data_IF_451566782957
#
_entry.id   IF_451566782957
#
_cell.length_a   1.000
_cell.length_b   1.000
_cell.length_c   1.000
_cell.angle_alpha   90.00
_cell.angle_beta   90.00
_cell.angle_gamma   90.00
#
_symmetry.space_group_name_H-M   'P 1'
#
loop_
_entity.id
_entity.type
_entity.pdbx_description
1 polymer ?
#
# COMPACT_ATOMS: atom_id res chain seq x y z
N UNK A 1 2.11 -16.99 2.41
CA UNK A 1 1.04 -17.69 2.73
C UNK A 1 -0.12 -17.31 4.10
N UNK A 2 -0.69 -17.92 4.04
CA UNK A 2 -1.49 -17.32 5.19
C UNK A 2 -2.19 -18.69 5.30
N UNK A 3 -2.66 -18.99 6.89
CA UNK A 3 -3.52 -20.48 6.71
C UNK A 3 -4.45 -19.72 8.02
N UNK A 4 -5.51 -20.16 8.15
CA UNK A 4 -6.65 -19.90 8.95
C UNK A 4 -6.50 -20.76 9.88
N UNK A 5 -6.20 -21.07 11.05
CA UNK A 5 -5.67 -21.74 11.82
C UNK A 5 -7.14 -22.15 13.48
N UNK A 6 -7.80 -20.83 13.45
CA UNK A 6 -8.91 -20.22 14.96
C UNK A 6 -7.91 -21.37 16.04
N UNK A 7 -6.72 -20.82 16.28
CA UNK A 7 -6.31 -21.34 17.22
C UNK A 7 -7.05 -20.90 18.74
N UNK A 8 -7.21 -20.00 18.92
CA UNK A 8 -8.36 -18.87 20.33
C UNK A 8 -9.74 -19.41 19.99
N UNK A 9 -10.26 -20.31 19.28
CA UNK A 9 -11.28 -20.48 19.28
C UNK A 9 -11.96 -21.39 20.16
N UNK A 10 -12.91 -21.08 21.12
CA UNK A 10 -13.28 -21.86 22.95
C UNK A 10 -12.36 -21.46 23.17
N UNK A 11 -11.10 -20.31 23.53
CA UNK A 11 -10.29 -20.20 24.07
C UNK A 11 -11.21 -19.66 26.24
N UNK A 12 -11.79 -18.52 25.70
CA UNK A 12 -12.63 -18.42 26.76
C UNK A 12 -13.24 -19.22 27.49
N UNK A 13 -13.80 -20.13 26.71
CA UNK A 13 -14.11 -21.47 27.61
C UNK A 13 -13.66 -22.27 28.54
N UNK A 14 -12.64 -22.80 27.43
CA UNK A 14 -11.61 -23.87 27.82
C UNK A 14 -10.20 -23.40 28.70
N UNK A 15 -10.15 -22.04 28.19
CA UNK A 15 -8.49 -21.70 28.94
C UNK A 15 -7.74 -22.11 27.93
N UNK A 16 -7.32 -22.96 27.46
CA UNK A 16 -6.94 -23.86 26.34
C UNK A 16 -6.64 -23.49 24.99
N UNK A 17 -5.50 -23.50 23.81
CA UNK A 17 -5.32 -23.90 22.13
C UNK A 17 -6.57 -24.96 22.29
N UNK A 18 -7.47 -24.05 20.97
CA UNK A 18 -8.71 -24.97 19.97
C UNK A 18 -7.10 -26.09 19.66
N UNK A 19 -7.77 -27.62 20.07
CA UNK A 19 -7.00 -28.58 19.67
C UNK A 19 -6.41 -28.82 18.11
N UNK A 20 -7.67 -28.55 17.39
CA UNK A 20 -7.85 -28.91 15.85
C UNK A 20 -6.87 -27.57 15.01
N UNK A 21 -7.00 -26.58 16.10
CA UNK A 21 -6.18 -25.15 15.89
C UNK A 21 -4.89 -25.18 15.67
N UNK A 22 -4.78 -25.76 16.94
CA UNK A 22 -3.19 -26.21 17.15
C UNK A 22 -2.35 -27.40 15.96
N UNK A 23 -3.06 -28.34 15.98
CA UNK A 23 -2.84 -28.87 14.76
C UNK A 23 -2.57 -28.45 13.52
N UNK A 24 -3.40 -27.89 13.09
CA UNK A 24 -3.04 -27.44 11.78
C UNK A 24 -1.91 -26.03 12.14
N UNK A 25 -1.63 -25.18 13.17
CA UNK A 25 -0.73 -24.42 13.25
C UNK A 25 0.08 -24.62 13.22
N UNK A 26 0.60 -25.74 13.91
CA UNK A 26 1.48 -27.06 13.95
C UNK A 26 2.12 -27.30 12.81
N UNK A 27 1.28 -28.16 11.37
CA UNK A 27 1.30 -28.16 10.11
C UNK A 27 1.47 -27.26 9.39
N UNK A 28 0.87 -26.37 9.79
CA UNK A 28 1.48 -24.82 8.85
C UNK A 28 3.05 -24.10 8.95
N UNK A 29 2.91 -24.39 10.56
CA UNK A 29 4.72 -23.82 10.70
C UNK A 29 5.75 -24.71 10.13
N UNK A 30 5.26 -26.20 10.58
CA UNK A 30 6.42 -26.70 9.70
C UNK A 30 7.02 -27.03 8.42
N UNK A 31 5.63 -26.62 7.39
CA UNK A 31 5.19 -26.28 6.14
C UNK A 31 6.19 -25.10 5.84
N UNK A 32 5.97 -24.46 6.50
CA UNK A 32 7.01 -22.54 6.06
C UNK A 32 8.81 -23.07 6.49
N UNK A 33 8.89 -23.52 7.71
CA UNK A 33 10.19 -23.70 8.39
C UNK A 33 10.81 -24.59 6.95
N UNK A 34 9.79 -25.76 6.45
CA UNK A 34 10.37 -26.05 5.06
C UNK A 34 10.82 -25.75 3.99
N UNK A 35 9.64 -24.56 3.80
CA UNK A 35 9.89 -23.85 2.42
C UNK A 35 11.08 -22.66 2.52
N UNK A 36 11.00 -22.28 3.98
CA UNK A 36 12.61 -21.14 4.08
C UNK A 36 13.79 -21.53 4.00
N UNK A 37 13.77 -22.85 4.75
CA UNK A 37 15.24 -23.75 4.24
C UNK A 37 15.40 -23.95 3.00
N UNK A 38 14.21 -24.13 2.09
CA UNK A 38 14.95 -24.91 0.73
C UNK A 38 14.86 -23.35 -0.21
N UNK A 39 13.97 -22.23 0.05
CA UNK A 39 14.80 -21.07 -0.56
C UNK A 39 15.80 -20.86 0.23
N UNK A 40 16.60 -20.98 0.99
CA UNK A 40 17.89 -20.47 1.86
C UNK A 40 17.32 -19.53 2.84
N UNK A 41 16.30 -19.04 3.01
CA UNK A 41 15.78 -17.83 3.85
C UNK A 41 16.34 -18.36 5.52
N UNK A 42 17.28 -18.01 6.15
CA UNK A 42 17.41 -18.28 7.62
C UNK A 42 18.35 -16.46 8.28
N UNK A 43 17.87 -16.56 9.46
CA UNK A 43 16.84 -17.11 10.63
C UNK A 43 15.21 -16.81 9.76
N UNK A 44 14.31 -17.36 10.71
CA UNK A 44 12.64 -17.23 10.61
C UNK A 44 12.48 -16.79 11.96
N UNK A 45 11.87 -15.26 11.63
CA UNK A 45 11.12 -15.17 13.07
C UNK A 45 10.18 -14.94 13.40
N UNK A 46 9.37 -16.14 14.20
CA UNK A 46 7.74 -16.13 14.21
C UNK A 46 7.71 -15.41 16.15
N UNK A 47 6.43 -14.57 15.91
CA UNK A 47 5.76 -14.20 16.76
C UNK A 47 4.18 -14.98 17.16
N UNK A 48 3.92 -15.06 18.63
CA UNK A 48 2.42 -14.94 18.75
C UNK A 48 2.16 -14.31 19.35
N UNK A 49 0.80 -14.06 19.24
CA UNK A 49 -0.22 -13.14 19.96
C UNK A 49 -1.20 -13.20 20.78
N UNK A 50 -2.41 -12.48 20.81
CA UNK A 50 -3.17 -12.91 22.34
C UNK A 50 -3.69 -14.21 22.69
N UNK A 51 -4.35 -15.79 21.20
CA UNK A 51 -4.54 -16.34 21.19
C UNK A 51 -3.50 -17.30 22.19
N UNK A 52 -2.09 -17.02 21.42
CA UNK A 52 -1.26 -17.85 22.55
C UNK A 52 -0.86 -17.41 23.63
N UNK A 53 -1.20 -16.23 24.07
CA UNK A 53 -0.25 -15.29 24.89
C UNK A 53 -1.19 -15.88 26.32
N UNK A 54 -2.93 -16.24 26.36
CA UNK A 54 -3.88 -16.01 27.28
C UNK A 54 -4.43 -17.47 27.26
N UNK A 55 -3.95 -18.20 26.38
CA UNK A 55 -3.31 -19.85 26.92
C UNK A 55 -2.91 -20.40 27.75
N UNK A 56 -3.45 -21.26 28.21
CA UNK A 56 -2.20 -22.23 29.38
C UNK A 56 -1.42 -22.85 29.09
N UNK A 57 -1.64 -23.67 28.24
CA UNK A 57 -0.87 -24.34 27.26
C UNK A 57 -0.42 -23.75 25.90
N UNK A 58 -0.13 -22.16 25.95
CA UNK A 58 0.13 -21.54 25.24
C UNK A 58 1.59 -21.87 25.05
N UNK A 59 2.61 -21.73 26.39
CA UNK A 59 4.33 -22.04 26.19
C UNK A 59 4.65 -23.61 25.52
N UNK A 60 3.46 -24.31 25.88
CA UNK A 60 3.88 -25.61 25.56
C UNK A 60 3.74 -25.75 24.52
N UNK A 61 3.03 -25.37 23.55
CA UNK A 61 2.24 -25.04 22.32
C UNK A 61 4.16 -24.37 21.52
N UNK A 62 4.41 -23.36 22.22
CA UNK A 62 5.87 -22.77 21.40
C UNK A 62 6.93 -23.98 21.54
N UNK A 63 7.06 -24.77 22.52
CA UNK A 63 7.79 -25.63 22.88
C UNK A 63 7.78 -26.67 21.69
N UNK A 64 6.77 -26.92 21.51
CA UNK A 64 6.30 -28.22 20.60
C UNK A 64 6.88 -27.71 19.47
N UNK A 65 6.37 -26.51 19.21
CA UNK A 65 6.79 -25.92 18.00
C UNK A 65 8.82 -25.75 17.95
N UNK A 66 9.03 -25.01 18.36
CA UNK A 66 10.53 -25.39 18.63
C UNK A 66 11.10 -26.79 18.09
N UNK A 67 10.91 -27.80 19.49
CA UNK A 67 11.20 -29.37 19.06
C UNK A 67 11.29 -29.69 17.74
N UNK A 68 9.80 -29.58 17.29
CA UNK A 68 9.25 -30.22 15.79
C UNK A 68 9.72 -29.49 14.35
N UNK A 69 10.02 -27.83 14.86
CA UNK A 69 10.22 -27.59 13.49
C UNK A 69 11.91 -26.44 13.63
N UNK A 70 12.45 -26.64 14.74
CA UNK A 70 13.39 -25.97 14.94
C UNK A 70 13.19 -24.40 14.59
N UNK A 71 11.82 -23.91 14.51
CA UNK A 71 11.41 -22.20 14.60
C UNK A 71 10.92 -22.09 16.26
N UNK A 72 11.68 -20.67 16.70
CA UNK A 72 11.25 -20.45 18.26
C UNK A 72 10.11 -19.04 18.36
N UNK A 73 9.53 -19.71 18.61
CA UNK A 73 8.00 -18.35 18.81
C UNK A 73 8.10 -17.41 19.86
N UNK A 74 8.38 -16.35 19.47
CA UNK A 74 8.36 -15.18 20.64
C UNK A 74 6.95 -14.66 20.81
N UNK A 75 6.11 -14.89 22.62
CA UNK A 75 4.89 -14.68 22.67
C UNK A 75 5.10 -13.12 22.87
N UNK A 76 4.69 -12.34 21.99
CA UNK A 76 4.61 -10.64 22.19
C UNK A 76 2.89 -10.35 23.48
N UNK A 77 3.73 -9.04 24.15
CA UNK A 77 2.75 -8.29 24.74
C UNK A 77 1.57 -7.36 23.87
N UNK A 78 0.64 -6.88 24.30
CA UNK A 78 -0.73 -6.27 23.48
C UNK A 78 0.17 -4.53 23.43
N UNK A 79 1.10 -4.10 23.95
CA UNK A 79 1.95 -2.88 23.48
C UNK A 79 2.68 -3.37 22.76
N UNK A 80 3.52 -4.47 22.38
CA UNK A 80 4.29 -4.80 21.47
C UNK A 80 3.70 -5.24 20.19
N UNK A 81 2.51 -5.51 20.35
CA UNK A 81 1.21 -6.22 18.84
C UNK A 81 1.35 -4.61 18.66
N UNK A 82 0.75 -3.86 19.15
CA UNK A 82 0.97 -2.20 18.80
C UNK A 82 1.89 -1.54 18.37
N UNK A 83 3.16 -1.75 18.78
CA UNK A 83 4.27 -0.86 18.34
C UNK A 83 4.74 -1.67 16.82
N UNK A 84 4.65 -3.01 17.19
CA UNK A 84 4.91 -3.25 15.73
C UNK A 84 4.23 -3.48 14.79
N UNK A 85 2.84 -2.91 14.83
CA UNK A 85 1.91 -2.74 13.93
C UNK A 85 1.84 -1.24 13.73
N UNK A 86 2.49 -0.45 14.15
CA UNK A 86 2.46 1.19 13.77
C UNK A 86 3.92 1.04 13.22
N UNK A 87 5.13 0.35 13.27
CA UNK A 87 6.29 0.71 12.50
C UNK A 87 5.42 -0.22 11.24
N UNK A 88 4.73 -1.43 11.03
CA UNK A 88 4.34 -1.88 9.87
C UNK A 88 3.30 -0.64 8.96
N UNK A 89 2.55 0.99 9.33
CA UNK A 89 2.15 1.74 9.37
C UNK A 89 3.49 2.76 8.45
N UNK A 90 4.37 2.75 9.62
CA UNK A 90 5.77 3.66 9.16
C UNK A 90 6.48 3.08 7.68
N UNK A 91 6.66 1.86 8.01
CA UNK A 91 7.27 1.13 6.56
C UNK A 91 6.59 2.24 4.86
N UNK A 92 5.08 2.02 5.23
CA UNK A 92 4.38 2.58 4.39
C UNK A 92 4.06 4.07 4.44
N UNK A 93 4.63 4.63 5.05
CA UNK A 93 4.51 5.95 5.12
C UNK A 93 5.16 6.30 6.17
N UNK A 94 6.42 6.81 5.55
CA UNK A 94 7.38 7.39 6.70
C UNK A 94 7.38 8.50 7.39
N UNK A 95 8.09 9.19 8.32
CA UNK A 95 7.16 10.32 8.97
C UNK A 95 5.30 10.31 9.46
N UNK A 96 5.03 9.56 9.43
CA UNK A 96 3.53 9.51 9.62
C UNK A 96 2.83 10.05 11.04
N UNK A 97 2.13 10.83 10.77
CA UNK A 97 1.43 11.50 11.84
C UNK A 97 -0.08 10.71 12.12
N UNK A 98 -0.43 10.37 13.49
CA UNK A 98 -2.12 10.18 13.76
C UNK A 98 -1.82 8.72 14.81
N UNK A 99 -2.77 7.95 14.43
CA UNK A 99 -3.70 6.96 15.07
C UNK A 99 -3.42 5.71 14.81
N UNK A 100 -2.70 4.61 15.00
CA UNK A 100 -2.89 3.14 14.39
C UNK A 100 -3.95 2.30 15.19
N UNK A 101 -4.76 1.74 14.57
CA UNK A 101 -5.98 1.01 15.27
C UNK A 101 -5.77 -0.51 14.48
N UNK A 102 -5.02 -1.42 14.89
CA UNK A 102 -4.85 -3.23 14.90
C UNK A 102 -6.17 -3.74 15.38
N UNK A 103 -6.81 -4.34 14.60
CA UNK A 103 -8.30 -5.72 15.72
C UNK A 103 -7.49 -6.65 15.13
N UNK A 104 -7.26 -7.20 16.18
CA UNK A 104 -6.96 -8.59 16.26
C UNK A 104 -8.46 -9.67 16.29
N UNK A 105 -8.35 -10.43 16.17
CA UNK A 105 -9.47 -11.47 16.77
C UNK A 105 -10.25 -11.31 18.24
N UNK A 106 -8.90 -11.45 19.49
CA UNK A 106 -9.51 -11.40 20.87
C UNK A 106 -9.21 -9.56 21.73
N UNK A 107 -8.46 -9.00 20.47
CA UNK A 107 -8.03 -8.07 21.05
C UNK A 107 -7.92 -6.56 20.11
N UNK A 108 -7.78 -5.79 20.52
CA UNK A 108 -7.74 -4.27 19.90
C UNK A 108 -6.79 -3.22 20.04
N UNK A 109 -5.62 -2.89 19.58
CA UNK A 109 -4.40 -2.40 20.40
C UNK A 109 -4.66 -0.52 19.48
N UNK A 110 -3.92 0.38 19.63
CA UNK A 110 -4.08 1.65 19.61
C UNK A 110 -2.46 2.58 19.72
N UNK A 111 -2.03 2.41 18.62
CA UNK A 111 -0.13 3.52 18.88
C UNK A 111 -0.38 4.55 18.00
N UNK A 112 -0.07 5.94 18.80
CA UNK A 112 0.69 7.06 18.47
C UNK A 112 1.47 6.95 17.68
N UNK A 113 1.37 7.77 16.54
CA UNK A 113 2.43 7.95 15.56
C UNK A 113 2.69 8.93 15.50
N UNK A 114 3.75 9.98 15.10
CA UNK A 114 4.55 11.55 15.21
C UNK A 114 5.70 11.69 14.88
N UNK A 115 6.14 11.98 13.49
CA UNK A 115 7.26 12.77 12.78
C UNK A 115 7.93 11.22 12.62
N UNK A 116 7.16 9.36 12.44
CA UNK A 116 8.02 8.73 12.40
C UNK A 116 8.27 7.55 13.57
N UNK A 117 7.95 8.29 14.50
CA UNK A 117 8.39 7.84 15.83
C UNK A 117 7.12 7.12 16.51
N UNK A 118 7.07 5.59 17.21
CA UNK A 118 5.80 5.51 17.94
C UNK A 118 6.03 5.55 19.03
N UNK A 119 4.93 6.39 19.86
CA UNK A 119 4.70 6.75 20.98
C UNK A 119 3.80 5.73 21.91
N UNK A 120 2.75 6.42 22.60
CA UNK A 120 2.21 6.27 23.39
C UNK A 120 0.83 4.61 22.78
N UNK A 121 0.92 3.55 23.50
CA UNK A 121 0.40 2.14 23.11
C UNK A 121 -0.60 1.70 23.82
N UNK A 122 -1.09 1.37 23.77
CA UNK A 122 -3.12 0.88 24.46
C UNK A 122 -3.40 -0.31 23.85
N UNK A 123 -3.82 -1.61 24.98
CA UNK A 123 -4.37 -2.50 24.08
C UNK A 123 -5.63 -2.73 24.64
N UNK A 124 -6.53 -3.76 24.54
CA UNK A 124 -8.15 -4.38 24.85
C UNK A 124 -8.54 -5.06 24.29
N UNK A 125 -9.38 -5.30 25.17
CA UNK A 125 -10.82 -6.85 24.35
C UNK A 125 -11.55 -6.64 23.85
N UNK A 126 -11.22 -5.13 23.00
CA UNK A 126 -12.10 -4.93 21.68
C UNK A 126 -12.04 -5.81 20.43
N UNK A 127 -11.43 -7.24 20.49
CA UNK A 127 -11.26 -8.02 19.27
C UNK A 127 -12.67 -8.59 19.42
N UNK A 128 -13.56 -8.70 18.29
CA UNK A 128 -14.78 -9.20 17.78
C UNK A 128 -15.13 -10.74 18.14
N UNK A 129 -14.29 -11.42 18.67
CA UNK A 129 -14.46 -13.14 19.00
C UNK A 129 -14.81 -13.05 20.55
N UNK A 130 -14.66 -11.70 21.40
CA UNK A 130 -14.65 -11.28 23.02
C UNK A 130 -15.79 -10.74 23.26
N UNK A 131 -15.56 -9.88 21.81
CA UNK A 131 -17.24 -9.02 21.96
C UNK A 131 -18.35 -10.00 21.91
N UNK A 132 -18.29 -10.89 21.28
CA UNK A 132 -19.30 -12.45 21.07
C UNK A 132 -19.94 -12.79 22.06
N UNK A 133 -18.51 -13.00 23.44
CA UNK A 133 -19.15 -13.65 24.64
C UNK A 133 -19.75 -12.82 25.87
N UNK A 134 -20.08 -11.80 25.05
CA UNK A 134 -20.57 -10.93 26.17
C UNK A 134 -22.05 -10.76 26.68
N UNK A 135 -22.23 -11.35 28.22
CA UNK A 135 -23.38 -11.57 28.20
C UNK A 135 -24.09 -10.40 28.59
N UNK A 136 -25.72 -10.74 27.83
CA UNK A 136 -26.72 -9.51 27.76
C UNK A 136 -26.89 -9.06 26.56
N UNK A 137 -26.29 -9.67 25.42
CA UNK A 137 -26.68 -9.33 23.97
C UNK A 137 -26.57 -7.93 23.45
N UNK A 138 -26.65 -7.08 22.65
CA UNK A 138 -26.42 -5.98 21.41
C UNK A 138 -26.29 -4.76 22.51
N UNK A 139 -27.67 -5.11 23.47
CA UNK A 139 -27.18 -3.44 24.06
C UNK A 139 -25.73 -3.61 25.10
N UNK A 140 -25.51 -4.87 25.92
CA UNK A 140 -24.71 -4.79 27.00
C UNK A 140 -23.48 -5.15 26.43
N UNK A 141 -23.00 -5.14 25.00
CA UNK A 141 -21.68 -5.59 24.16
C UNK A 141 -21.73 -3.34 23.90
N UNK A 142 -22.76 -3.00 23.48
CA UNK A 142 -22.46 -1.38 22.84
C UNK A 142 -22.10 -0.81 23.95
N UNK A 143 -22.75 -0.73 25.40
CA UNK A 143 -21.91 -0.28 26.37
C UNK A 143 -20.65 -0.63 26.77
N UNK A 144 -20.10 -1.72 27.12
CA UNK A 144 -18.69 -2.48 26.82
C UNK A 144 -17.96 -1.57 25.93
N UNK A 145 -18.36 -1.98 24.41
CA UNK A 145 -17.57 -0.82 23.26
C UNK A 145 -17.33 0.23 24.60
N UNK A 146 -18.37 1.03 24.14
CA UNK A 146 -18.19 2.12 24.53
C UNK A 146 -17.22 2.82 25.86
N UNK A 147 -17.36 2.57 26.75
CA UNK A 147 -16.97 2.92 28.52
C UNK A 147 -15.19 2.24 28.08
N UNK A 148 -15.23 0.98 27.43
CA UNK A 148 -13.98 0.31 26.92
C UNK A 148 -13.14 1.79 26.48
N UNK A 149 -14.24 2.01 24.95
CA UNK A 149 -13.43 3.17 24.12
C UNK A 149 -13.45 4.71 25.06
N UNK A 150 -13.28 4.55 26.01
CA UNK A 150 -13.86 6.08 26.38
C UNK A 150 -12.40 5.94 27.52
N UNK A 151 -11.92 4.67 27.87
CA UNK A 151 -10.57 4.59 28.78
C UNK A 151 -9.30 4.66 27.81
N UNK A 152 -9.88 4.04 26.66
CA UNK A 152 -8.62 3.97 25.94
C UNK A 152 -8.51 5.35 25.12
N UNK A 153 -9.60 6.47 24.97
CA UNK A 153 -9.23 7.42 24.78
C UNK A 153 -8.54 8.13 25.76
N UNK A 154 -9.29 8.38 27.01
CA UNK A 154 -8.19 9.34 28.29
C UNK A 154 -6.52 8.83 28.59
N UNK A 155 -6.57 7.17 28.14
CA UNK A 155 -5.28 7.00 28.17
C UNK A 155 -4.40 7.27 27.05
N UNK A 156 -4.69 7.21 25.84
CA UNK A 156 -3.75 7.77 24.70
C UNK A 156 -3.84 9.32 24.77
N UNK A 157 -4.45 10.32 25.36
CA UNK A 157 -4.69 11.40 25.44
C UNK A 157 -4.30 12.09 24.64
N UNK A 158 -5.01 12.30 23.39
CA UNK A 158 -4.60 13.01 21.69
C UNK A 158 -5.58 13.95 21.40
N UNK A 159 -4.90 14.57 20.60
CA UNK A 159 -6.47 15.83 20.10
C UNK A 159 -6.70 15.04 18.87
N UNK A 160 -8.01 15.65 18.76
CA UNK A 160 -8.71 14.96 17.52
C UNK A 160 -8.32 15.98 16.29
N UNK A 161 -8.77 15.18 14.96
CA UNK A 161 -8.21 15.43 14.22
C UNK A 161 -7.09 14.91 13.46
N UNK A 162 -6.53 13.73 14.29
CA UNK A 162 -5.62 13.43 12.90
C UNK A 162 -5.75 12.13 12.22
N UNK A 163 -5.06 11.53 11.94
CA UNK A 163 -5.47 10.60 10.64
C UNK A 163 -5.61 9.54 11.37
N UNK A 164 -6.71 8.55 10.67
CA UNK A 164 -6.33 7.11 11.80
C UNK A 164 -6.30 6.02 10.81
N UNK A 165 -5.21 5.54 10.99
CA UNK A 165 -4.62 4.10 9.97
C UNK A 165 -5.33 2.73 10.38
N UNK A 166 -5.53 1.91 9.86
CA UNK A 166 -6.76 0.70 10.13
C UNK A 166 -5.64 -0.26 9.55
N UNK A 167 -5.05 -1.08 10.74
CA UNK A 167 -4.58 -2.21 10.72
C UNK A 167 -5.19 -3.72 10.97
N UNK A 168 -5.32 -4.25 10.34
CA UNK A 168 -6.26 -5.92 10.50
C UNK A 168 -7.04 -6.56 9.79
N UNK A 169 -7.67 -7.45 9.92
CA UNK A 169 -8.23 -8.14 8.68
C UNK A 169 -9.74 -7.77 8.83
N UNK A 170 -10.20 -7.20 9.52
CA UNK A 170 -12.16 -6.86 9.86
C UNK A 170 -11.88 -5.55 9.11
N UNK A 171 -10.62 -4.67 9.78
CA UNK A 171 -10.83 -3.72 8.82
C UNK A 171 -10.52 -3.87 7.06
N UNK A 172 -10.04 -4.24 6.89
CA UNK A 172 -10.04 -4.59 5.25
C UNK A 172 -11.25 -5.01 4.95
N UNK A 173 -11.94 -6.10 5.64
CA UNK A 173 -13.21 -6.63 5.20
C UNK A 173 -14.26 -5.52 4.94
N UNK A 174 -14.35 -4.53 5.97
CA UNK A 174 -15.79 -3.89 5.76
C UNK A 174 -14.99 -3.02 5.02
N UNK A 175 -13.58 -2.14 4.08
CA UNK A 175 -12.88 -1.13 3.33
C UNK A 175 -13.54 -2.11 2.08
N UNK A 176 -13.49 -3.33 1.85
CA UNK A 176 -13.85 -4.51 0.50
C UNK A 176 -15.40 -4.01 0.75
N UNK A 177 -16.15 -4.40 1.66
CA UNK A 177 -17.83 -4.03 1.51
C UNK A 177 -18.20 -2.55 0.90
N UNK A 178 -17.10 -1.28 1.49
CA UNK A 178 -16.85 0.24 1.34
C UNK A 178 -17.09 0.59 -0.33
N UNK A 179 -15.66 -0.05 -0.77
CA UNK A 179 -15.66 -0.06 -2.48
C UNK A 179 -16.30 -1.11 -3.15
N UNK A 180 -17.20 -1.96 -2.85
CA UNK A 180 -18.37 -2.83 -3.65
C UNK A 180 -19.34 -1.73 -3.41
N UNK A 181 -19.86 -1.42 -2.49
CA UNK A 181 -21.31 -0.60 -1.97
C UNK A 181 -21.15 0.98 -3.04
N UNK A 182 -19.63 1.21 -3.00
CA UNK A 182 -19.54 2.35 -4.01
C UNK A 182 -19.14 2.43 -5.55
N UNK A 183 -18.86 0.88 -5.79
CA UNK A 183 -18.70 1.02 -7.09
C UNK A 183 -17.07 1.75 -7.09
N UNK A 184 -16.54 1.39 -6.46
CA UNK A 184 -15.40 2.27 -6.41
C UNK A 184 -13.95 1.22 -7.38
N UNK A 185 -13.70 2.02 -8.17
CA UNK A 185 -12.81 1.46 -9.72
C UNK A 185 -11.75 0.61 -9.46
N UNK A 186 -11.21 0.96 -8.04
CA UNK A 186 -9.93 0.38 -7.83
C UNK A 186 -9.65 -0.59 -6.58
N UNK A 187 -9.50 -2.03 -6.66
CA UNK A 187 -9.69 -2.74 -5.70
C UNK A 187 -8.68 -2.81 -5.03
N UNK A 188 -7.49 -1.88 -4.45
CA UNK A 188 -6.71 -1.69 -3.47
C UNK A 188 -6.39 -1.67 -2.18
N UNK A 189 -6.09 -2.18 -1.26
CA UNK A 189 -6.76 -1.82 0.23
C UNK A 189 -5.68 -1.38 0.29
N UNK A 190 -4.76 -0.71 0.19
CA UNK A 190 -3.74 -0.02 1.00
C UNK A 190 -3.47 1.43 0.30
N UNK A 191 -4.21 2.76 1.31
CA UNK A 191 -4.58 3.71 1.56
C UNK A 191 -5.48 3.92 0.63
N UNK A 192 -6.49 2.90 0.62
CA UNK A 192 -8.21 3.26 0.95
C UNK A 192 -8.22 4.00 1.76
N UNK A 193 -8.86 5.02 1.46
CA UNK A 193 -9.59 6.19 2.20
C UNK A 193 -11.27 6.05 2.70
N UNK A 194 -11.85 6.19 3.77
CA UNK A 194 -12.70 6.74 3.90
C UNK A 194 -13.39 7.71 5.27
N UNK A 195 -13.69 8.50 4.38
CA UNK A 195 -14.90 9.64 5.50
C UNK A 195 -15.68 8.69 6.96
N UNK A 196 -16.01 9.06 7.47
CA UNK A 196 -16.91 9.43 8.95
C UNK A 196 -18.40 9.05 8.47
N UNK A 197 -18.41 9.25 7.47
CA UNK A 197 -20.30 9.15 6.92
C UNK A 197 -19.86 8.08 5.41
N UNK A 198 -18.67 7.57 5.06
CA UNK A 198 -18.71 6.50 4.28
C UNK A 198 -18.90 5.55 5.17
N UNK A 199 -17.85 5.21 6.31
CA UNK A 199 -18.09 4.62 7.79
C UNK A 199 -19.50 4.00 8.20
N UNK A 200 -20.15 5.03 8.78
CA UNK A 200 -21.82 5.35 9.02
C UNK A 200 -22.40 4.51 8.17
N UNK A 201 -21.86 4.96 6.91
CA UNK A 201 -23.14 4.22 5.90
C UNK A 201 -22.80 2.64 5.71
N UNK A 202 -21.64 2.37 5.25
CA UNK A 202 -21.13 0.90 5.64
C UNK A 202 -21.39 0.14 6.51
N UNK A 203 -21.47 0.66 7.88
CA UNK A 203 -22.04 0.02 8.75
C UNK A 203 -23.30 -0.44 9.10
N UNK A 204 -24.57 0.83 8.11
CA UNK A 204 -25.80 0.42 8.11
C UNK A 204 -25.86 -0.52 6.86
N UNK A 205 -24.88 -0.21 5.87
CA UNK A 205 -24.95 -1.64 4.74
C UNK A 205 -24.89 -2.89 5.36
N UNK A 206 -23.67 -2.92 6.03
CA UNK A 206 -23.58 -4.42 6.69
C UNK A 206 -24.57 -5.35 7.66
N UNK A 207 -25.38 -4.28 8.04
CA UNK A 207 -26.40 -4.91 9.05
C UNK A 207 -27.95 -5.00 8.17
N UNK A 208 -27.98 -4.21 7.13
CA UNK A 208 -28.84 -4.39 6.10
C UNK A 208 -28.87 -5.63 5.18
N UNK A 209 -27.72 -6.11 4.63
CA UNK A 209 -27.36 -7.09 3.74
C UNK A 209 -27.46 -8.73 4.30
N UNK A 210 -27.47 -9.22 3.51
CA UNK A 210 -27.21 -10.60 3.84
C UNK A 210 -26.34 -11.39 3.83
N UNK A 211 -25.14 -11.48 4.87
CA UNK A 211 -24.06 -11.98 5.31
C UNK A 211 -23.36 -12.97 3.66
N UNK A 212 -24.21 -14.25 3.68
CA UNK A 212 -23.65 -14.95 2.38
C UNK A 212 -23.35 -14.02 1.35
N UNK A 213 -24.37 -13.10 0.77
CA UNK A 213 -24.36 -12.72 -0.54
C UNK A 213 -23.06 -11.25 -0.58
N UNK A 214 -23.26 -10.64 0.49
CA UNK A 214 -21.46 -10.12 0.87
C UNK A 214 -20.50 -10.68 1.04
N UNK A 215 -20.57 -11.84 1.31
CA UNK A 215 -19.05 -12.98 1.72
C UNK A 215 -19.14 -12.79 0.11
N UNK A 216 -19.87 -13.22 -1.07
CA UNK A 216 -19.77 -13.94 -2.11
C UNK A 216 -18.57 -12.70 -2.98
N UNK A 217 -19.63 -11.69 -2.76
CA UNK A 217 -19.56 -10.55 -3.73
C UNK A 217 -18.27 -9.65 -3.14
N UNK A 218 -18.06 -9.54 -1.66
CA UNK A 218 -16.87 -8.82 -1.99
C UNK A 218 -15.33 -10.05 -1.54
N UNK A 219 -15.45 -10.72 -1.54
CA UNK A 219 -14.64 -12.33 -1.84
C UNK A 219 -13.79 -12.31 -0.35
N UNK A 220 -14.73 -12.44 0.82
CA UNK A 220 -14.38 -12.12 2.08
C UNK A 220 -14.79 -13.55 2.33
N UNK A 221 -13.56 -14.21 3.21
CA UNK A 221 -14.01 -15.80 4.29
C UNK A 221 -15.08 -15.61 4.70
N UNK A 222 -15.69 -16.84 5.11
CA UNK A 222 -16.88 -17.12 6.27
C UNK A 222 -16.59 -16.90 7.66
N UNK A 223 -14.92 -17.27 8.27
CA UNK A 223 -14.56 -16.89 9.01
C UNK A 223 -13.99 -15.38 9.42
N UNK A 224 -13.65 -14.86 8.62
CA UNK A 224 -13.79 -13.50 8.25
C UNK A 224 -15.15 -12.80 8.62
N UNK A 225 -16.10 -12.94 7.63
CA UNK A 225 -17.41 -12.04 7.34
C UNK A 225 -17.89 -12.32 8.68
N UNK A 226 -17.85 -13.55 9.77
CA UNK A 226 -19.10 -13.29 10.87
C UNK A 226 -18.38 -12.70 11.82
N UNK A 227 -16.84 -12.10 12.06
CA UNK A 227 -16.54 -11.16 12.65
C UNK A 227 -16.60 -9.66 12.39
N UNK A 228 -17.08 -8.95 10.92
CA UNK A 228 -17.33 -7.93 10.22
C UNK A 228 -18.38 -7.33 11.23
N UNK A 229 -19.63 -7.82 11.38
CA UNK A 229 -20.87 -6.78 12.51
C UNK A 229 -20.51 -6.01 13.72
N UNK A 230 -19.38 -6.85 14.42
CA UNK A 230 -19.23 -6.73 15.51
C UNK A 230 -18.08 -5.23 15.16
N UNK A 231 -16.86 -5.88 14.36
CA UNK A 231 -15.99 -4.86 14.24
C UNK A 231 -16.47 -3.48 13.77
N UNK A 232 -17.54 -3.56 13.08
CA UNK A 232 -18.37 -2.14 12.18
C UNK A 232 -18.35 -1.66 13.55
N UNK A 233 -19.35 -2.24 14.41
CA UNK A 233 -19.85 -1.39 15.92
C UNK A 233 -18.66 -0.77 16.60
N UNK A 234 -17.41 -1.20 16.61
CA UNK A 234 -16.38 -1.00 17.07
C UNK A 234 -15.74 -0.03 16.34
N UNK A 235 -15.56 0.24 14.96
CA UNK A 235 -15.65 1.40 14.31
C UNK A 235 -15.81 2.26 14.34
N UNK A 236 -17.24 2.40 14.10
CA UNK A 236 -18.09 3.61 14.46
C UNK A 236 -17.94 4.43 16.05
N UNK A 237 -17.63 3.51 17.14
CA UNK A 237 -17.39 4.50 18.16
C UNK A 237 -15.93 4.97 17.93
N UNK A 238 -15.05 3.83 17.68
CA UNK A 238 -13.79 5.00 17.21
C UNK A 238 -13.73 6.12 16.66
N UNK A 239 -14.21 6.17 15.32
CA UNK A 239 -15.39 7.26 14.81
C UNK A 239 -15.59 8.11 15.90
N UNK A 240 -16.58 7.75 16.57
CA UNK A 240 -17.38 9.01 17.29
C UNK A 240 -16.42 9.54 18.36
N UNK A 241 -15.86 8.80 18.75
CA UNK A 241 -14.57 9.06 20.32
C UNK A 241 -13.24 9.98 19.52
N UNK A 242 -12.54 9.27 18.71
CA UNK A 242 -11.41 9.72 18.27
C UNK A 242 -11.60 11.08 17.49
N UNK A 243 -13.04 11.25 16.34
CA UNK A 243 -13.03 11.87 15.91
C UNK A 243 -11.69 12.67 14.57
N UNK A 244 -11.17 11.65 13.99
CA UNK A 244 -10.60 11.24 13.17
C UNK A 244 -10.34 12.11 11.79
N UNK A 245 -9.42 12.72 11.09
CA UNK A 245 -9.72 13.93 9.91
C UNK A 245 -9.85 13.00 8.59
N UNK A 246 -9.05 12.24 8.46
CA UNK A 246 -9.14 11.14 7.63
C UNK A 246 -9.15 9.78 7.87
N UNK A 247 -9.47 8.38 7.56
CA UNK A 247 -9.08 7.19 7.56
C UNK A 247 -8.41 6.18 6.49
N UNK A 248 -7.38 5.89 6.59
CA UNK A 248 -6.71 5.46 5.61
C UNK A 248 -6.59 3.70 5.70
N UNK A 249 -6.93 3.00 5.17
CA UNK A 249 -6.64 1.29 5.57
C UNK A 249 -4.90 1.49 5.11
N UNK A 250 -4.53 0.19 6.04
CA UNK A 250 -2.85 -0.44 5.72
C UNK A 250 -3.52 -1.54 5.47
N UNK A 251 -2.85 -2.53 4.25
CA UNK A 251 -2.11 -3.90 4.09
C UNK A 251 -0.73 -4.43 5.18
N UNK A 252 0.18 -3.29 5.42
CA UNK A 252 1.15 -3.42 6.36
C UNK A 252 0.73 -3.72 8.07
N UNK A 253 1.25 -4.41 8.86
CA UNK A 253 1.18 -4.40 10.14
C UNK A 253 1.92 -4.93 10.49
N UNK A 254 1.99 -5.88 11.80
CA UNK A 254 3.03 -6.70 12.49
C UNK A 254 4.07 -7.03 11.94
N UNK A 255 3.92 -8.06 10.59
CA UNK A 255 4.90 -8.38 10.13
C UNK A 255 5.83 -7.56 9.28
N UNK A 256 5.32 -6.73 8.82
CA UNK A 256 6.14 -5.66 8.16
C UNK A 256 6.60 -4.54 9.45
N UNK A 257 6.17 -4.44 10.66
CA UNK A 257 6.86 -3.92 11.63
C UNK A 257 8.16 -4.88 11.88
N UNK A 258 8.62 -5.69 12.26
CA UNK A 258 9.08 -6.66 12.12
C UNK A 258 10.38 -6.69 10.82
N UNK A 259 9.76 -6.16 9.90
CA UNK A 259 10.83 -6.05 9.15
C UNK A 259 11.55 -4.83 8.84
N UNK A 260 10.53 -4.20 9.39
CA UNK A 260 11.20 -2.52 9.66
C UNK A 260 11.61 -1.74 10.46
N UNK A 261 11.72 -2.94 12.10
CA UNK A 261 12.76 -3.17 12.74
C UNK A 261 14.42 -3.22 12.34
N UNK A 262 14.04 -4.12 11.81
CA UNK A 262 15.32 -4.96 11.09
C UNK A 262 16.44 -4.11 10.35
N UNK A 263 15.31 -2.87 9.38
CA UNK A 263 15.89 -2.12 8.50
C UNK A 263 16.71 -1.02 9.12
N UNK A 264 17.90 -0.89 8.49
CA UNK A 264 18.92 0.48 9.21
C UNK A 264 18.19 1.63 8.88
N UNK A 265 18.52 2.62 9.74
CA UNK A 265 18.01 4.08 10.00
C UNK A 265 17.84 4.58 8.65
N UNK A 266 19.05 4.63 8.06
CA UNK A 266 19.27 4.98 6.64
C UNK A 266 18.33 4.83 5.74
N UNK A 267 17.87 3.49 5.83
CA UNK A 267 17.21 3.28 4.80
C UNK A 267 15.57 3.30 5.19
N UNK A 268 15.25 3.34 6.66
CA UNK A 268 13.74 3.53 6.82
C UNK A 268 13.53 4.98 6.66
N UNK A 269 14.53 5.94 6.62
CA UNK A 269 13.58 7.12 6.32
C UNK A 269 14.24 7.57 4.97
N UNK A 270 14.38 6.76 3.67
CA UNK A 270 14.07 6.77 2.26
C UNK A 270 12.68 6.87 2.03
N UNK A 271 12.36 7.79 0.82
CA UNK A 271 10.63 7.05 0.29
C UNK A 271 10.90 5.60 -0.20
N UNK A 272 9.78 5.09 0.53
CA UNK A 272 9.83 3.71 -0.12
C UNK A 272 9.17 3.61 -1.50
N UNK A 273 8.61 3.73 -1.85
CA UNK A 273 7.82 3.85 -3.35
C UNK A 273 9.21 4.35 -4.11
N UNK A 274 10.03 5.16 -4.21
CA UNK A 274 11.13 5.40 -4.79
C UNK A 274 12.00 3.92 -4.59
N UNK A 275 12.37 3.72 -4.07
CA UNK A 275 13.42 2.28 -3.25
C UNK A 275 12.72 1.09 -3.97
N UNK A 276 11.46 0.94 -4.11
CA UNK A 276 10.83 -0.41 -4.37
C UNK A 276 10.94 -0.32 -6.34
N UNK A 277 10.15 1.05 -6.65
CA UNK A 277 10.86 1.31 -8.17
C UNK A 277 12.15 1.31 -8.45
N UNK A 278 13.09 1.20 -7.82
CA UNK A 278 14.74 1.14 -7.73
C UNK A 278 15.29 -0.15 -7.81
N UNK A 279 14.47 -0.96 -6.71
CA UNK A 279 14.67 -2.51 -7.21
C UNK A 279 14.01 -2.53 -7.98
N UNK A 280 13.18 -2.44 -9.02
CA UNK A 280 12.47 -3.07 -9.76
C UNK A 280 13.21 -2.77 -10.84
N UNK A 281 13.52 -1.64 -11.50
CA UNK A 281 14.49 -1.06 -12.55
C UNK A 281 15.90 -2.06 -12.44
N UNK A 282 16.33 -2.33 -11.12
CA UNK A 282 18.01 -2.97 -10.95
C UNK A 282 17.03 -4.48 -11.43
N UNK A 283 16.19 -4.50 -10.98
CA UNK A 283 15.42 -6.38 -11.47
C UNK A 283 14.99 -6.58 -13.08
N UNK A 284 14.85 -5.63 -13.33
CA UNK A 284 13.74 -6.04 -14.43
C UNK A 284 13.56 -5.01 -16.00
N UNK A 285 14.68 -4.08 -15.56
CA UNK A 285 14.80 -3.65 -16.66
C UNK A 285 16.17 -3.66 -17.64
N UNK A 286 16.13 -3.33 -18.85
CA UNK A 286 16.93 -3.82 -20.07
C UNK A 286 18.29 -2.86 -19.75
N UNK A 287 18.27 -1.49 -19.42
CA UNK A 287 19.12 -0.89 -18.98
C UNK A 287 18.94 -0.30 -17.47
N UNK A 288 19.56 -1.09 -16.45
CA UNK A 288 19.44 -0.57 -14.87
C UNK A 288 20.21 0.95 -14.73
N UNK A 289 19.53 1.75 -14.09
CA UNK A 289 20.51 3.41 -13.58
C UNK A 289 19.45 4.28 -14.87
N UNK A 290 19.11 3.72 -15.90
CA UNK A 290 18.78 4.79 -16.82
C UNK A 290 17.61 5.73 -16.23
N UNK A 291 16.62 5.23 -15.26
CA UNK A 291 15.46 6.01 -15.26
C UNK A 291 15.73 7.24 -14.44
N UNK A 292 17.49 7.56 -13.83
CA UNK A 292 17.48 8.34 -12.86
C UNK A 292 17.87 9.61 -13.94
N UNK A 293 18.79 9.11 -15.27
CA UNK A 293 18.59 10.40 -16.69
C UNK A 293 17.78 10.72 -17.26
N UNK A 294 16.66 9.57 -17.51
CA UNK A 294 15.21 9.94 -17.85
C UNK A 294 14.42 11.04 -16.85
N UNK A 295 14.90 10.65 -15.76
CA UNK A 295 13.98 11.81 -14.93
C UNK A 295 14.52 13.08 -15.23
N UNK A 296 16.05 13.62 -15.41
CA UNK A 296 16.88 14.44 -15.38
C UNK A 296 16.12 14.76 -16.48
N UNK A 297 15.87 14.44 -17.40
CA UNK A 297 15.78 14.86 -19.03
C UNK A 297 13.87 15.45 -18.91
N UNK A 298 13.18 14.62 -18.38
CA UNK A 298 11.83 15.00 -18.16
C UNK A 298 11.05 16.38 -16.92
N UNK A 299 12.36 16.28 -16.21
CA UNK A 299 11.99 17.49 -15.43
C UNK A 299 11.68 19.20 -15.56
N UNK A 300 12.62 19.28 -16.36
CA UNK A 300 11.98 20.45 -17.04
C UNK A 300 10.56 20.54 -17.34
N UNK A 301 10.25 19.95 -18.14
CA UNK A 301 8.34 19.88 -18.51
C UNK A 301 7.78 20.18 -17.61
N UNK A 302 8.04 20.10 -15.93
CA UNK A 302 7.24 20.13 -14.73
C UNK A 302 8.00 21.10 -13.68
N UNK A 303 8.00 22.63 -13.96
CA UNK A 303 8.72 23.75 -13.10
C UNK A 303 7.80 23.64 -12.00
N UNK A 304 6.25 23.68 -12.01
CA UNK A 304 5.86 23.81 -10.72
C UNK A 304 5.62 22.52 -9.87
N UNK A 305 6.47 21.55 -10.17
CA UNK A 305 5.86 20.14 -9.36
C UNK A 305 6.26 20.19 -7.99
N UNK A 306 5.61 19.84 -7.17
CA UNK A 306 5.79 20.07 -5.65
C UNK A 306 6.61 18.83 -5.35
N UNK A 307 7.07 18.37 -4.43
CA UNK A 307 7.77 17.36 -3.95
C UNK A 307 6.88 16.22 -3.99
N UNK A 308 5.91 15.85 -4.07
CA UNK A 308 4.78 14.89 -4.06
C UNK A 308 4.78 14.40 -5.27
N UNK A 309 4.58 15.09 -6.04
CA UNK A 309 5.01 15.45 -8.02
C UNK A 309 5.98 14.67 -8.06
N UNK A 310 7.02 15.53 -7.72
CA UNK A 310 8.23 15.04 -8.38
C UNK A 310 8.92 13.64 -7.91
N UNK A 311 8.78 12.91 -6.88
CA UNK A 311 8.74 11.46 -6.41
C UNK A 311 7.83 10.98 -7.35
N UNK A 312 6.38 10.85 -7.72
CA UNK A 312 5.55 9.95 -9.03
C UNK A 312 6.18 10.23 -9.79
N UNK A 313 6.87 11.08 -10.54
CA UNK A 313 8.10 11.56 -11.80
C UNK A 313 8.81 10.57 -11.71
N UNK A 314 9.53 10.32 -10.59
CA UNK A 314 10.85 9.54 -10.78
C UNK A 314 10.26 8.34 -10.55
N UNK A 315 9.38 7.63 -9.88
CA UNK A 315 9.01 6.19 -9.85
C UNK A 315 8.60 6.02 -11.57
N UNK A 316 7.78 6.92 -12.54
CA UNK A 316 7.66 7.10 -13.53
C UNK A 316 8.92 6.31 -14.02
N UNK A 317 9.59 7.12 -14.52
CA UNK A 317 11.29 7.24 -14.63
C UNK A 317 11.87 6.06 -14.60
N UNK A 318 12.09 5.72 -13.21
CA UNK A 318 12.48 4.41 -12.87
C UNK A 318 11.60 3.09 -13.25
N UNK A 319 10.21 3.00 -13.82
CA UNK A 319 9.22 2.22 -14.09
C UNK A 319 9.80 2.16 -15.29
N UNK A 320 10.37 2.82 -16.10
CA UNK A 320 9.73 3.22 -17.66
C UNK A 320 9.80 1.92 -18.62
N UNK A 321 10.48 0.83 -18.15
CA UNK A 321 11.42 -0.21 -18.99
C UNK A 321 10.86 -1.48 -18.13
N UNK A 322 10.11 -1.85 -17.21
CA UNK A 322 10.27 -3.17 -16.23
C UNK A 322 9.03 -3.33 -16.95
N UNK A 323 8.32 -3.54 -17.68
CA UNK A 323 7.44 -4.47 -18.88
C UNK A 323 7.42 -4.28 -19.82
N UNK A 324 8.80 -4.66 -20.54
CA UNK A 324 9.55 -4.77 -21.47
C UNK A 324 9.26 -6.18 -22.36
N UNK A 325 9.26 -6.94 -21.24
CA UNK A 325 9.31 -8.20 -21.82
C UNK A 325 7.67 -8.65 -22.26
N UNK A 326 7.02 -8.10 -22.06
CA UNK A 326 5.56 -8.21 -22.00
C UNK A 326 5.49 -8.27 -23.79
N UNK A 327 4.29 -8.97 -24.33
CA UNK A 327 3.72 -8.45 -25.82
C UNK A 327 3.69 -6.84 -26.03
N UNK A 328 4.74 -6.59 -27.41
CA UNK A 328 4.15 -5.25 -27.35
C UNK A 328 2.76 -4.34 -28.14
N UNK A 329 1.99 -5.32 -28.03
CA UNK A 329 0.53 -4.88 -28.22
C UNK A 329 -0.22 -4.79 -26.90
N UNK A 330 0.33 -5.54 -25.84
CA UNK A 330 -0.60 -5.77 -24.80
C UNK A 330 0.34 -5.11 -23.57
N UNK A 331 1.35 -4.01 -24.29
CA UNK A 331 2.37 -3.75 -23.07
C UNK A 331 2.24 -2.32 -22.20
N UNK A 332 1.33 -1.68 -23.33
CA UNK A 332 0.79 -0.55 -22.24
C UNK A 332 -0.05 -0.91 -20.86
N UNK A 333 -1.48 -1.81 -21.56
CA UNK A 333 -2.49 -2.63 -20.25
C UNK A 333 -1.28 -3.07 -19.09
N UNK A 334 -0.20 -3.81 -19.66
CA UNK A 334 0.47 -4.75 -18.61
C UNK A 334 0.96 -3.89 -17.45
N UNK A 335 1.86 -2.68 -17.98
CA UNK A 335 2.41 -1.49 -17.47
C UNK A 335 1.50 -0.76 -16.73
N UNK A 336 -0.07 -0.65 -16.91
CA UNK A 336 -1.06 0.40 -16.17
C UNK A 336 -1.92 -1.00 -15.27
N UNK A 337 -1.60 -1.86 -15.12
CA UNK A 337 -2.02 -3.06 -14.22
C UNK A 337 -0.88 -3.09 -13.32
N UNK A 338 0.49 -3.56 -13.11
CA UNK A 338 1.70 -3.14 -12.61
C UNK A 338 1.67 -1.96 -11.48
N UNK A 339 1.34 -0.77 -12.46
CA UNK A 339 1.54 0.31 -11.43
C UNK A 339 0.52 0.49 -10.90
N UNK A 340 -0.55 0.15 -11.03
CA UNK A 340 -1.91 0.33 -10.04
C UNK A 340 -2.15 -0.54 -8.93
N UNK A 341 -1.73 -1.99 -9.43
CA UNK A 341 -1.62 -3.01 -8.71
C UNK A 341 -0.31 -4.00 -7.82
N UNK A 342 0.57 -3.01 -7.99
CA UNK A 342 1.61 -3.22 -7.05
C UNK A 342 1.59 -3.15 -5.72
N UNK A 343 2.69 -3.58 -4.67
CA UNK A 343 2.28 -3.57 -3.68
C UNK A 343 3.38 -2.78 -3.25
N UNK A 344 2.95 -1.10 -3.46
CA UNK A 344 4.38 -0.21 -3.51
C UNK A 344 3.67 0.57 -2.35
N UNK A 345 4.19 1.11 -1.52
CA UNK A 345 4.04 2.07 -0.68
C UNK A 345 4.07 3.27 -0.77
N UNK A 346 3.54 4.29 0.26
CA UNK A 346 2.98 5.32 -0.01
C UNK A 346 2.46 5.95 -1.06
N UNK A 347 1.80 5.58 -1.53
CA UNK A 347 1.02 6.16 -2.91
C UNK A 347 -0.38 6.37 -2.51
N UNK A 348 -1.50 7.34 -2.92
CA UNK A 348 -2.34 7.27 -3.03
C UNK A 348 -3.07 6.84 -4.13
N UNK A 349 -4.25 6.42 -4.16
CA UNK A 349 -4.93 5.75 -4.70
C UNK A 349 -5.15 6.28 -6.72
N UNK A 350 -5.58 7.79 -6.51
CA UNK A 350 -5.04 8.63 -7.41
C UNK A 350 -3.51 8.39 -7.86
N UNK A 351 -2.37 8.84 -7.26
CA UNK A 351 -1.54 8.71 -7.37
C UNK A 351 -1.04 7.05 -8.29
N UNK A 352 -1.55 6.31 -7.76
CA UNK A 352 -1.33 4.85 -8.37
C UNK A 352 -2.12 4.77 -10.43
N UNK A 353 -2.89 5.62 -10.29
CA UNK A 353 -3.93 5.94 -11.69
C UNK A 353 -2.88 6.77 -12.87
N UNK A 354 -2.53 7.71 -11.24
CA UNK A 354 -1.57 8.61 -12.68
C UNK A 354 -0.42 8.34 -13.13
N UNK A 355 0.16 7.50 -11.94
CA UNK A 355 1.33 6.57 -12.63
C UNK A 355 1.13 5.49 -13.61
N UNK A 356 0.44 4.89 -13.43
CA UNK A 356 0.12 3.94 -14.26
C UNK A 356 -0.40 4.67 -16.20
N UNK A 357 -0.90 5.64 -15.44
CA UNK A 357 -1.44 6.53 -17.02
C UNK A 357 -0.22 7.16 -17.79
N UNK A 358 0.81 7.23 -17.09
CA UNK A 358 1.96 8.46 -17.23
C UNK A 358 2.86 6.99 -18.40
N UNK A 359 2.79 5.59 -17.50
CA UNK A 359 3.29 4.67 -18.38
C UNK A 359 3.24 3.90 -19.00
N UNK A 360 1.41 4.31 -19.37
CA UNK A 360 1.14 3.39 -20.25
C UNK A 360 1.19 4.35 -21.55
N UNK A 361 1.21 6.01 -21.63
CA UNK A 361 0.97 6.72 -22.57
C UNK A 361 2.84 6.73 -22.62
N UNK A 362 3.87 6.12 -22.12
CA UNK A 362 5.05 5.69 -22.56
C UNK A 362 5.15 4.83 -23.78
N UNK A 363 4.38 3.83 -23.75
CA UNK A 363 4.14 2.44 -24.79
C UNK A 363 2.80 3.23 -26.04
N UNK A 364 1.82 3.69 -25.40
CA UNK A 364 0.49 4.48 -26.72
C UNK A 364 0.11 5.13 -26.65
N UNK A 365 -0.61 5.78 -27.87
CA UNK A 365 -0.91 7.07 -27.45
C UNK A 365 -2.47 6.79 -27.36
N UNK A 366 -3.06 5.45 -27.36
CA UNK A 366 -4.60 5.35 -27.13
C UNK A 366 -4.87 5.02 -25.72
N UNK A 367 -5.71 5.90 -25.05
CA UNK A 367 -6.22 6.02 -23.91
C UNK A 367 -7.99 5.11 -23.66
N UNK A 368 -8.69 6.00 -24.80
CA UNK A 368 -10.08 5.82 -24.25
C UNK A 368 -10.48 4.82 -24.63
N UNK A 369 -11.65 4.04 -24.14
CA UNK A 369 -11.61 2.97 -24.83
C UNK A 369 -11.29 1.51 -24.49
N UNK A 370 -10.38 1.67 -23.09
CA UNK A 370 -10.13 0.60 -22.29
C UNK A 370 -10.41 -0.03 -21.18
N UNK A 371 -10.21 -1.11 -20.65
CA UNK A 371 -11.07 -1.76 -19.28
C UNK A 371 -10.63 -0.37 -18.03
N UNK A 372 -9.24 -0.07 -18.65
CA UNK A 372 -9.08 1.19 -17.29
C UNK A 372 -9.68 2.53 -17.00
N UNK A 373 -10.96 3.01 -18.20
CA UNK A 373 -11.66 4.27 -18.34
C UNK A 373 -12.66 4.54 -17.00
N UNK A 374 -12.59 3.54 -16.14
CA UNK A 374 -13.24 3.67 -14.97
C UNK A 374 -12.42 4.51 -13.87
N UNK A 375 -11.13 4.03 -13.92
CA UNK A 375 -10.09 4.56 -13.06
C UNK A 375 -9.66 5.89 -13.41
N UNK A 376 -9.92 6.34 -14.94
CA UNK A 376 -9.08 7.75 -15.21
C UNK A 376 -10.30 8.59 -14.53
N UNK A 377 -11.64 8.61 -14.14
CA UNK A 377 -12.39 9.35 -13.19
C UNK A 377 -11.71 9.65 -11.97
N UNK A 378 -10.63 9.25 -11.50
CA UNK A 378 -9.78 9.35 -10.23
C UNK A 378 -8.51 10.84 -10.38
N UNK A 379 -8.76 11.25 -11.53
CA UNK A 379 -7.86 12.00 -11.79
C UNK A 379 -8.77 13.39 -12.59
N UNK A 380 -8.25 14.60 -12.39
CA UNK A 380 -9.04 15.78 -13.22
C UNK A 380 -8.01 15.89 -14.12
N UNK A 381 -8.76 16.26 -14.84
CA UNK A 381 -8.65 16.60 -16.26
C UNK A 381 -6.40 17.05 -16.62
N UNK A 382 -6.56 18.18 -16.09
CA UNK A 382 -4.75 18.40 -15.34
C UNK A 382 -4.18 17.23 -15.07
N UNK A 383 -4.49 16.47 -14.36
CA UNK A 383 -3.85 15.42 -13.88
C UNK A 383 -3.56 14.68 -15.05
N UNK A 384 -4.45 14.05 -15.43
CA UNK A 384 -4.77 13.35 -17.26
C UNK A 384 -3.67 14.36 -18.44
N UNK A 385 -3.74 15.45 -18.65
CA UNK A 385 -3.37 15.61 -18.99
C UNK A 385 -1.33 15.89 -18.83
N UNK A 386 -1.13 16.31 -17.69
CA UNK A 386 -0.03 15.99 -17.25
C UNK A 386 0.81 14.67 -17.21
N UNK A 387 0.15 13.76 -17.14
CA UNK A 387 0.68 12.10 -16.98
C UNK A 387 0.44 11.50 -18.73
N UNK A 388 0.00 12.61 -19.49
CA UNK A 388 0.43 11.81 -20.89
C UNK A 388 2.03 13.10 -21.65
N UNK A 389 1.77 13.94 -21.00
CA UNK A 389 3.16 14.52 -21.04
C UNK A 389 4.33 14.16 -20.14
N UNK A 390 4.14 13.37 -19.45
CA UNK A 390 5.04 12.42 -18.88
C UNK A 390 5.41 11.47 -19.72
N UNK A 391 4.30 10.47 -20.29
CA UNK A 391 4.26 9.29 -20.56
C UNK A 391 4.87 9.12 -22.13
N UNK A 392 4.79 10.49 -22.44
CA UNK A 392 5.19 11.42 -24.14
C UNK A 392 6.67 11.60 -23.75
N UNK A 393 6.95 12.43 -23.17
CA UNK A 393 8.24 13.04 -22.64
C UNK A 393 9.41 11.20 -22.71
N UNK A 394 9.48 10.73 -21.41
CA UNK A 394 9.40 9.29 -21.30
C UNK A 394 10.28 8.52 -22.54
N UNK A 395 8.86 8.39 -23.63
CA UNK A 395 9.04 7.77 -24.72
C UNK A 395 9.91 8.49 -25.63
N UNK A 396 9.58 9.69 -26.04
CA UNK A 396 11.17 9.87 -26.50
C UNK A 396 12.57 10.08 -25.25
N UNK A 397 12.87 10.38 -24.84
CA UNK A 397 14.32 10.24 -23.81
C UNK A 397 14.95 8.64 -24.36
N UNK A 398 13.53 7.84 -24.33
CA UNK A 398 14.33 6.13 -24.82
C UNK A 398 14.70 6.10 -25.52
N UNK A 399 14.34 7.03 -26.35
CA UNK A 399 14.99 6.77 -27.76
C UNK A 399 16.34 7.33 -27.82
N UNK A 400 16.38 8.28 -27.48
CA UNK A 400 17.84 9.25 -27.41
C UNK A 400 18.99 8.70 -26.55
N UNK A 401 18.55 6.97 -26.23
CA UNK A 401 19.63 6.91 -25.40
C UNK A 401 21.05 5.98 -25.65
N UNK A 402 22.16 6.46 -25.38
CA UNK A 402 23.29 5.58 -25.78
C UNK A 402 23.82 4.66 -24.86
N UNK A 403 24.18 5.33 -23.45
CA UNK A 403 24.74 4.53 -22.31
C UNK A 403 24.28 5.53 -20.91
N UNK A 404 24.15 4.81 -19.61
CA UNK A 404 24.20 5.07 -18.67
C UNK A 404 25.13 6.22 -17.95
N UNK A 405 25.73 6.77 -18.59
CA UNK A 405 27.10 7.77 -17.79
C UNK A 405 26.06 9.10 -18.44
N UNK A 406 26.00 9.28 -19.55
CA UNK A 406 26.03 10.63 -20.38
C UNK A 406 24.20 10.64 -20.95
N UNK A 407 24.08 12.09 -20.54
CA UNK A 407 22.77 12.36 -21.07
C UNK A 407 22.69 12.98 -22.50
N UNK A 408 22.19 12.14 -23.30
CA UNK A 408 22.10 12.15 -24.91
C UNK A 408 21.72 13.59 -25.17
N UNK A 409 21.04 14.19 -24.15
CA UNK A 409 20.49 15.15 -24.75
C UNK A 409 19.25 15.93 -23.22
N UNK A 410 18.71 17.56 -23.59
CA UNK A 410 17.90 17.99 -22.33
C UNK A 410 17.01 18.71 -23.48
N UNK A 411 15.94 19.00 -22.51
CA UNK A 411 15.07 19.37 -22.71
C UNK A 411 14.69 20.52 -22.09
N UNK A 412 14.37 22.60 -22.78
CA UNK A 412 14.04 23.68 -22.99
C UNK A 412 12.68 23.90 -22.77
N UNK A 413 12.18 24.33 -21.71
CA UNK A 413 10.57 24.49 -22.05
C UNK A 413 10.53 25.54 -21.89
N UNK A 414 9.87 26.64 -22.13
CA UNK A 414 9.37 27.61 -21.82
C UNK A 414 7.60 27.93 -21.68
N UNK A 415 7.15 27.40 -21.09
CA UNK A 415 5.55 27.36 -20.95
C UNK A 415 5.27 28.82 -20.93
N UNK A 416 5.22 30.14 -21.11
CA UNK A 416 4.51 30.99 -21.28
C UNK A 416 4.61 31.20 -22.49
N UNK A 417 5.63 31.53 -23.79
CA UNK A 417 5.71 30.86 -24.42
C UNK A 417 5.59 29.83 -25.77
N UNK A 418 5.09 28.78 -24.91
CA UNK A 418 4.65 27.66 -24.95
C UNK A 418 5.50 26.82 -26.14
N UNK A 419 7.11 27.02 -25.76
CA UNK A 419 8.21 26.86 -26.82
C UNK A 419 9.05 25.66 -26.28
N UNK A 420 8.99 24.53 -27.20
CA UNK A 420 10.06 23.40 -26.53
C UNK A 420 11.09 23.40 -27.08
N UNK A 421 12.06 23.21 -26.95
CA UNK A 421 13.47 23.15 -27.59
C UNK A 421 14.58 21.55 -26.99
N UNK A 422 14.65 20.81 -28.12
CA UNK A 422 15.10 19.38 -27.05
C UNK A 422 16.66 20.05 -27.73
N UNK A 423 17.61 19.78 -27.05
CA UNK A 423 19.20 19.98 -27.12
C UNK A 423 19.74 19.15 -27.56
N UNK A 424 20.73 18.19 -28.20
CA UNK A 424 20.78 16.69 -28.49
C UNK A 424 22.53 17.21 -28.38
N UNK A 425 22.90 16.27 -27.56
CA UNK A 425 24.68 16.26 -27.76
C UNK A 425 25.18 15.70 -29.39
N UNK A 426 26.25 16.52 -29.74
CA UNK A 426 26.80 16.10 -31.35
C UNK A 426 26.68 13.99 -31.18
N UNK A 427 27.09 13.28 -30.63
CA UNK A 427 26.81 12.34 -30.26
C UNK A 427 25.32 11.71 -30.05
N UNK A 428 24.14 12.25 -30.01
CA UNK A 428 23.22 11.55 -30.08
C UNK A 428 22.91 11.93 -31.21
N UNK A 429 23.45 12.95 -32.27
CA UNK A 429 22.93 13.28 -34.04
C UNK A 429 22.14 12.20 -34.45
N UNK A 430 22.92 10.59 -34.74
CA UNK A 430 22.35 9.68 -35.30
C UNK A 430 21.22 9.45 -34.88
N UNK A 431 20.87 9.39 -33.33
CA UNK A 431 19.51 8.69 -32.67
C UNK A 431 18.50 9.56 -33.36
N UNK A 432 18.76 10.97 -33.81
CA UNK A 432 17.39 11.55 -34.09
C UNK A 432 17.02 11.67 -35.31
N UNK A 433 16.44 10.51 -35.89
CA UNK A 433 15.90 10.56 -37.09
C UNK A 433 14.15 10.54 -37.23
N UNK A 434 13.66 10.29 -38.48
CA UNK A 434 11.78 10.23 -38.20
C UNK A 434 11.56 9.70 -37.40
N UNK A 435 11.87 8.57 -36.34
CA UNK A 435 11.02 8.45 -35.41
C UNK A 435 11.16 9.47 -34.41
N UNK A 436 12.18 9.64 -33.76
CA UNK A 436 12.45 10.57 -32.68
C UNK A 436 11.70 12.09 -32.98
N UNK A 437 11.85 12.23 -34.53
CA UNK A 437 10.97 13.57 -34.81
C UNK A 437 9.33 13.26 -34.24
N UNK A 438 8.99 12.17 -35.13
CA UNK A 438 7.17 11.83 -34.88
C UNK A 438 7.27 11.82 -33.07
N UNK A 439 8.03 11.22 -31.94
CA UNK A 439 7.90 11.17 -31.04
C UNK A 439 8.20 12.97 -30.68
N UNK A 440 8.79 13.86 -30.65
CA UNK A 440 9.17 15.30 -30.44
C UNK A 440 7.59 15.57 -30.77
N UNK A 441 7.08 15.93 -31.96
CA UNK A 441 5.68 16.08 -32.85
C UNK A 441 4.68 15.95 -31.11
N UNK A 442 4.51 14.47 -31.28
CA UNK A 442 3.67 13.75 -30.78
C UNK A 442 3.48 14.36 -28.68
N UNK A 443 5.00 14.56 -28.26
CA UNK A 443 5.07 15.57 -27.22
C UNK A 443 4.36 17.27 -27.12
N UNK A 444 4.84 17.59 -28.11
CA UNK A 444 4.48 19.50 -28.60
C UNK A 444 3.28 19.36 -28.12
N UNK A 445 2.57 18.58 -29.30
CA UNK A 445 0.82 18.53 -29.70
C UNK A 445 0.25 18.46 -28.10
N UNK A 446 0.89 16.77 -27.38
CA UNK A 446 0.74 17.17 -26.02
C UNK A 446 0.57 18.43 -24.92
N UNK A 447 1.49 19.23 -25.22
CA UNK A 447 2.15 20.77 -24.87
C UNK A 447 1.30 22.19 -24.90
N UNK A 448 0.65 21.37 -26.60
CA UNK A 448 0.00 22.34 -27.29
C UNK A 448 1.00 23.59 -27.16
N UNK A 449 2.06 23.04 -27.85
CA UNK A 449 3.54 23.87 -27.93
C UNK A 449 3.95 23.85 -29.61
N UNK A 450 5.20 24.55 -29.87
CA UNK A 450 6.24 25.02 -31.06
C UNK A 450 7.22 23.88 -30.24
N UNK A 451 7.97 23.60 -31.47
CA UNK A 451 9.01 22.38 -30.80
C UNK A 451 11.16 22.97 -31.86
N UNK A 452 11.93 23.12 -31.28
CA UNK A 452 13.02 23.03 -32.26
C UNK A 452 13.99 22.62 -31.59
N UNK A 453 14.78 21.90 -32.37
CA UNK A 453 15.78 21.19 -32.18
C UNK A 453 16.94 21.54 -32.56
N UNK A 454 18.16 21.37 -31.99
CA UNK A 454 19.44 22.32 -31.85
C UNK A 454 20.40 21.01 -31.15
N UNK A 455 21.88 21.52 -31.83
CA UNK A 455 22.98 20.47 -31.75
C UNK A 455 23.69 21.18 -30.63
N UNK A 456 24.00 20.49 -29.10
CA UNK A 456 25.21 21.70 -28.50
C UNK A 456 26.59 21.70 -29.52
N UNK A 457 27.12 22.43 -29.30
CA UNK A 457 28.51 22.60 -29.98
C UNK A 457 29.47 21.63 -29.32
N UNK A 458 30.26 21.34 -30.06
CA UNK A 458 31.67 20.60 -29.79
C UNK A 458 32.20 20.98 -28.91
N UNK A 459 32.52 20.58 -27.84
CA UNK A 459 34.15 21.44 -26.94
C UNK A 459 34.88 20.93 -27.18
#
# INVERSE_FOLDING_TARGET
EKIMCALGAGLSETGHLNPKGRARALSAIHRFAALAKGMGITPVTAVATAAVREASDGQEFCDEVLAKTGTKIWIIDGHEEARLSAQGVLLGWPKSYGLVCDIGGSSMELADLDDGQVGRRVTSALGPLKLREIKGGKKAMKAYIRETMDVLHEQMNRETKMRLFLVGGSWRAIARIDMDRRGYPLTVLHEYRMTARQISKTAAYIVASHPTELRHRCGISESRMSLVPQASIVLKELMHKFKPKDVAVSSYGIREGMLYEQMPDELRNRDPLVEACRFAERKDARLPGFGRLLYNFVMPLFPRANWQRKRIIKAATLLHDVSWRSHPDYRGEVVFDNATRANLGGLKHSERVFLGLALMNRYTNKRDGTRFDPLFDMLSTEQIKEAEVLGKAMRLGAMLWLDTDRAPGKLKWKPNKRDLTLILAPEARPLFGEVAEARLASLTTALNATSKVRFAKTT
#
